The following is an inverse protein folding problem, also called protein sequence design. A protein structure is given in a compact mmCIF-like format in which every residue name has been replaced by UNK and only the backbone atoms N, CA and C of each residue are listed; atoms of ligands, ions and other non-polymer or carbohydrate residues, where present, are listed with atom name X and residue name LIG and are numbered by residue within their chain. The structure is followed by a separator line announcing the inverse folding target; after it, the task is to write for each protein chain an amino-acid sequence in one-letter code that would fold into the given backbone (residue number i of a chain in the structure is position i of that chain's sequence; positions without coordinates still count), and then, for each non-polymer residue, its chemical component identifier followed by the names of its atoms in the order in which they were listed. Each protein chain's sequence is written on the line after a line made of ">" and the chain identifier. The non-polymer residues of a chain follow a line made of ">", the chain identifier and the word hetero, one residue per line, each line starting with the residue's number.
data_IF_863546686456
#
_entry.id   IF_863546686456
#
_cell.length_a   1.000
_cell.length_b   1.000
_cell.length_c   1.000
_cell.angle_alpha   90.00
_cell.angle_beta   90.00
_cell.angle_gamma   90.00
#
_symmetry.space_group_name_H-M   'P 1'
#
loop_
_entity.id
_entity.type
_entity.pdbx_description
1 polymer ?
#
# COMPACT_ATOMS: atom_id res chain seq x y z
N UNK A 1 23.90 21.24 -4.26
CA UNK A 1 22.37 21.14 -5.00
C UNK A 1 22.57 19.58 -6.16
N UNK A 2 21.74 18.17 -6.30
CA UNK A 2 21.84 17.58 -7.17
C UNK A 2 20.66 17.63 -8.16
N UNK A 3 20.36 17.31 -9.47
CA UNK A 3 19.16 17.12 -9.59
C UNK A 3 19.26 15.94 -11.16
N UNK A 4 18.35 15.48 -11.04
CA UNK A 4 18.35 14.43 -12.74
C UNK A 4 17.36 14.63 -13.29
N UNK A 5 16.83 14.62 -14.32
CA UNK A 5 16.33 14.52 -15.59
C UNK A 5 16.45 13.22 -16.62
N UNK A 6 14.79 12.63 -16.09
CA UNK A 6 14.86 11.77 -17.16
C UNK A 6 15.34 12.10 -18.71
N UNK A 7 15.90 10.90 -19.68
CA UNK A 7 16.26 11.28 -20.73
C UNK A 7 16.27 10.57 -21.93
N UNK A 8 15.69 9.36 -21.28
CA UNK A 8 15.28 8.04 -22.21
C UNK A 8 13.55 8.39 -21.93
N UNK A 9 12.52 7.37 -23.46
CA UNK A 9 11.63 7.24 -23.14
C UNK A 9 10.87 6.37 -21.56
N UNK A 10 9.69 6.46 -21.32
CA UNK A 10 9.27 5.58 -20.69
C UNK A 10 8.98 4.60 -20.88
N UNK A 11 9.74 3.44 -20.04
CA UNK A 11 10.21 1.79 -20.29
C UNK A 11 10.11 1.15 -19.10
N UNK A 12 9.86 1.46 -17.86
CA UNK A 12 9.38 0.96 -16.75
C UNK A 12 8.20 1.04 -16.04
N UNK A 13 7.93 0.10 -15.30
CA UNK A 13 6.87 0.24 -14.36
C UNK A 13 6.12 1.54 -13.78
N UNK A 14 7.31 1.78 -13.22
CA UNK A 14 7.19 3.15 -12.59
C UNK A 14 8.84 4.05 -12.33
N UNK A 15 8.77 4.94 -12.84
CA UNK A 15 10.18 6.04 -13.24
C UNK A 15 10.10 7.02 -12.56
N UNK A 16 11.00 7.89 -12.19
CA UNK A 16 11.19 9.50 -12.01
C UNK A 16 11.40 9.95 -13.42
N UNK A 17 10.62 10.96 -13.91
CA UNK A 17 10.44 11.77 -14.17
C UNK A 17 12.09 12.79 -14.00
N UNK A 18 11.90 13.44 -12.48
CA UNK A 18 12.80 14.45 -12.52
C UNK A 18 13.08 14.04 -10.63
N UNK A 19 14.16 14.03 -10.05
CA UNK A 19 14.34 14.23 -8.78
C UNK A 19 15.75 15.01 -8.46
N UNK A 20 15.37 16.08 -7.18
CA UNK A 20 16.71 17.18 -6.72
C UNK A 20 16.41 17.07 -5.62
N UNK A 21 17.59 17.94 -5.19
CA UNK A 21 17.96 18.25 -3.36
C UNK A 21 17.91 19.86 -3.64
N UNK A 22 18.28 20.43 -2.39
CA UNK A 22 18.90 21.78 -2.44
C UNK A 22 18.57 22.52 -3.22
N UNK A 23 17.20 22.23 -3.67
CA UNK A 23 16.70 23.20 -4.62
C UNK A 23 16.17 24.72 -3.99
N UNK A 24 16.57 25.74 -4.14
CA UNK A 24 16.34 27.04 -3.78
C UNK A 24 15.25 27.34 -4.52
N UNK A 25 14.29 27.32 -3.62
CA UNK A 25 12.63 27.25 -3.91
C UNK A 25 12.42 28.68 -4.21
N UNK A 26 11.62 29.03 -5.34
CA UNK A 26 11.20 30.37 -5.86
C UNK A 26 9.74 30.69 -5.85
N UNK A 27 9.10 31.43 -5.31
CA UNK A 27 7.85 31.60 -5.68
C UNK A 27 7.08 30.85 -7.68
N UNK A 28 6.34 29.86 -7.85
CA UNK A 28 5.70 29.73 -8.63
C UNK A 28 4.77 29.35 -8.65
N UNK A 29 4.35 29.53 -9.46
CA UNK A 29 2.75 29.40 -9.85
C UNK A 29 2.28 28.51 -11.34
N UNK A 30 1.21 27.29 -11.03
CA UNK A 30 1.42 26.44 -12.01
C UNK A 30 -0.49 25.95 -12.29
N UNK A 31 -0.54 27.22 -12.92
CA UNK A 31 -2.27 27.17 -13.41
C UNK A 31 -2.73 25.71 -13.97
N UNK A 32 -2.41 25.10 -14.76
CA UNK A 32 -2.72 23.59 -15.29
C UNK A 32 -2.16 22.37 -14.51
N UNK A 33 -1.83 22.76 -13.38
CA UNK A 33 -0.96 21.57 -12.97
C UNK A 33 0.10 21.27 -13.12
N UNK A 34 1.08 19.75 -12.93
CA UNK A 34 2.02 19.78 -13.71
C UNK A 34 1.64 18.35 -14.37
N UNK A 35 2.08 18.04 -15.71
CA UNK A 35 1.86 16.70 -15.85
C UNK A 35 2.23 14.91 -15.32
N UNK A 36 2.67 15.32 -14.41
CA UNK A 36 2.97 13.81 -13.82
C UNK A 36 2.69 14.17 -12.17
N UNK A 37 2.92 12.85 -11.34
CA UNK A 37 2.70 13.19 -10.00
C UNK A 37 3.94 13.76 -9.30
N UNK A 38 3.81 14.91 -8.76
CA UNK A 38 4.87 15.72 -8.18
C UNK A 38 4.78 15.59 -6.74
N UNK A 39 6.13 15.14 -6.25
CA UNK A 39 6.26 15.29 -4.59
C UNK A 39 6.96 16.88 -4.43
N UNK A 40 6.51 17.34 -3.31
CA UNK A 40 7.82 18.28 -3.08
C UNK A 40 8.16 18.28 -1.52
N UNK A 41 9.21 18.28 -0.40
CA UNK A 41 9.59 18.60 0.57
C UNK A 41 10.44 19.55 0.82
N UNK A 42 10.32 20.39 2.16
CA UNK A 42 11.04 21.26 2.53
C UNK A 42 12.21 20.29 3.32
N UNK A 43 13.92 21.18 3.04
CA UNK A 43 14.72 20.65 3.47
C UNK A 43 15.19 21.83 4.73
N UNK A 44 14.65 22.91 4.30
CA UNK A 44 15.21 24.32 5.13
C UNK A 44 14.39 25.10 4.72
N UNK A 45 13.83 25.96 6.05
CA UNK A 45 13.13 27.31 5.80
C UNK A 45 11.84 26.70 5.89
N UNK A 46 11.12 27.55 5.59
CA UNK A 46 9.53 27.05 5.26
C UNK A 46 8.50 28.12 4.14
N UNK A 47 7.36 27.15 3.80
CA UNK A 47 7.14 27.46 2.47
C UNK A 47 5.64 27.39 2.39
N UNK A 48 5.02 27.74 1.67
CA UNK A 48 3.08 28.02 1.50
C UNK A 48 2.90 27.41 0.64
N UNK A 49 1.97 26.39 0.24
CA UNK A 49 1.57 25.70 -0.94
C UNK A 49 0.13 25.77 -1.23
N UNK A 50 -0.17 26.23 -2.35
CA UNK A 50 -1.65 26.70 -2.19
C UNK A 50 -2.13 25.66 -3.56
N UNK A 51 -3.14 24.83 -3.33
CA UNK A 51 -3.93 23.96 -4.10
C UNK A 51 -5.20 24.08 -3.66
N UNK A 52 -6.19 24.52 -5.17
CA UNK A 52 -7.54 24.60 -5.35
C UNK A 52 -7.84 25.63 -4.27
N UNK A 53 -7.02 27.07 -3.56
CA UNK A 53 -7.88 27.49 -2.88
C UNK A 53 -7.40 26.91 -1.19
N UNK A 54 -6.89 25.87 -0.84
CA UNK A 54 -6.36 25.84 0.28
C UNK A 54 -4.86 25.76 0.28
N UNK A 55 -4.41 26.05 1.81
CA UNK A 55 -3.23 26.23 1.66
C UNK A 55 -2.68 25.82 3.29
N UNK A 56 -1.52 25.37 2.85
CA UNK A 56 -0.83 24.35 3.28
C UNK A 56 1.17 24.82 3.44
N UNK A 57 1.20 24.93 5.31
CA UNK A 57 2.54 25.61 4.88
C UNK A 57 3.16 24.07 5.72
N UNK A 58 4.37 23.77 4.84
CA UNK A 58 5.48 23.32 4.87
C UNK A 58 6.74 23.53 5.29
N UNK A 59 6.89 23.13 6.77
CA UNK A 59 8.33 22.81 7.77
C UNK A 59 9.18 22.25 7.16
N UNK A 60 10.59 22.18 7.68
CA UNK A 60 11.68 21.03 7.65
C UNK A 60 11.28 19.54 7.43
N UNK A 61 11.39 18.82 6.84
CA UNK A 61 10.87 17.25 6.45
C UNK A 61 9.53 17.08 5.99
N UNK A 62 8.42 18.11 6.32
CA UNK A 62 7.29 18.26 5.74
C UNK A 62 7.35 18.19 4.62
N UNK A 63 5.78 17.44 3.78
CA UNK A 63 5.85 17.59 2.19
C UNK A 63 4.64 17.24 1.84
N UNK A 64 4.51 17.36 0.42
CA UNK A 64 3.32 16.92 -0.07
C UNK A 64 3.32 16.49 -1.20
N UNK A 65 2.80 15.55 -1.86
CA UNK A 65 2.28 14.71 -3.19
C UNK A 65 1.12 15.41 -3.43
N UNK A 66 1.32 15.61 -5.07
CA UNK A 66 0.22 16.68 -5.82
C UNK A 66 0.03 15.91 -7.01
N UNK A 67 -1.21 15.22 -6.85
CA UNK A 67 -1.96 14.26 -8.61
C UNK A 67 -1.31 15.40 -9.67
N UNK A 68 -1.43 14.88 -11.11
CA UNK A 68 -0.86 15.51 -12.34
C UNK A 68 -2.09 16.55 -12.59
N UNK A 69 -2.54 17.70 -13.73
CA UNK A 69 -3.07 18.86 -13.70
C UNK A 69 -3.48 18.76 -12.72
N UNK A 70 -3.28 19.19 -11.33
CA UNK A 70 -3.90 19.53 -10.18
C UNK A 70 -2.99 21.33 -10.11
N UNK A 71 -3.84 22.31 -10.21
CA UNK A 71 -3.25 23.34 -9.88
C UNK A 71 -2.97 23.87 -9.08
N UNK A 72 -1.48 24.38 -9.06
CA UNK A 72 -1.17 24.45 -7.36
C UNK A 72 -0.20 26.05 -7.68
N UNK A 73 0.11 26.54 -6.29
CA UNK A 73 1.44 27.61 -6.32
C UNK A 73 2.11 27.49 -5.16
N UNK A 74 3.76 27.82 -5.39
CA UNK A 74 4.77 28.07 -4.35
C UNK A 74 4.63 28.95 -3.93
N UNK A 75 5.09 29.27 -2.30
CA UNK A 75 5.13 30.66 -2.07
C UNK A 75 6.50 30.63 -0.89
N UNK A 76 7.20 31.19 -0.83
CA UNK A 76 8.49 31.10 0.53
C UNK A 76 7.68 32.17 1.27
N UNK A 77 7.75 31.38 2.43
CA UNK A 77 7.85 32.40 3.55
C UNK A 77 8.57 32.91 4.39
N UNK A 78 10.33 32.13 4.53
CA UNK A 78 10.77 32.01 4.96
C UNK A 78 12.40 32.90 4.13
N UNK A 79 13.06 33.40 4.97
CA UNK A 79 14.34 34.28 4.09
C UNK A 79 14.56 33.46 3.22
N UNK A 80 14.95 32.17 3.34
CA UNK A 80 15.51 31.23 2.41
C UNK A 80 14.54 30.10 2.43
N UNK A 81 14.46 29.25 1.25
CA UNK A 81 13.38 27.93 1.22
C UNK A 81 14.29 26.85 0.21
N UNK A 82 14.50 25.75 1.29
CA UNK A 82 15.43 25.02 0.33
C UNK A 82 14.08 23.15 0.25
N UNK A 83 14.19 23.09 -1.16
CA UNK A 83 13.22 22.04 -1.37
C UNK A 83 14.62 20.90 -1.58
N UNK A 84 13.35 19.72 -1.68
CA UNK A 84 13.67 18.41 -2.66
C UNK A 84 12.40 18.29 -3.21
N UNK A 85 12.51 17.35 -4.24
CA UNK A 85 11.43 17.21 -5.16
C UNK A 85 11.42 15.80 -6.11
N UNK A 86 10.57 15.39 -6.67
CA UNK A 86 10.45 13.59 -7.14
C UNK A 86 9.76 14.08 -7.99
N UNK A 87 9.57 13.77 -9.36
CA UNK A 87 7.92 13.84 -10.00
C UNK A 87 8.27 12.43 -10.88
N UNK A 88 7.37 11.60 -11.40
CA UNK A 88 7.42 10.32 -11.57
C UNK A 88 6.10 9.55 -12.37
N UNK A 89 6.31 8.75 -13.18
CA UNK A 89 5.26 8.19 -14.30
C UNK A 89 5.90 6.97 -14.37
N UNK A 90 5.57 6.05 -15.54
CA UNK A 90 5.68 4.51 -15.64
C UNK A 90 4.57 3.90 -16.87
N UNK A 91 5.00 3.07 -17.27
CA UNK A 91 3.79 2.08 -17.80
C UNK A 91 2.68 1.91 -16.97
N UNK A 92 2.86 1.55 -15.85
CA UNK A 92 1.77 1.64 -15.02
C UNK A 92 1.23 2.74 -14.35
N UNK A 93 1.39 4.13 -14.57
CA UNK A 93 1.27 4.80 -13.75
C UNK A 93 -0.45 5.05 -13.86
N UNK A 94 -1.30 4.61 -14.95
CA UNK A 94 -2.89 4.81 -14.69
C UNK A 94 -3.45 4.26 -13.26
N UNK A 95 -2.34 3.00 -12.46
CA UNK A 95 -2.86 2.80 -10.89
C UNK A 95 -2.26 3.82 -9.79
N UNK A 96 -1.99 4.04 -10.40
CA UNK A 96 -1.50 4.95 -9.29
C UNK A 96 -2.96 5.49 -8.40
N UNK A 97 -3.61 6.26 -9.10
CA UNK A 97 -4.96 6.73 -8.39
C UNK A 97 -5.71 5.67 -7.54
N UNK A 98 -5.31 4.57 -8.02
CA UNK A 98 -6.22 3.40 -7.25
C UNK A 98 -5.24 3.25 -6.19
N UNK A 99 -3.70 3.43 -6.19
CA UNK A 99 -2.99 3.09 -4.71
C UNK A 99 -2.94 4.34 -3.96
N UNK A 100 -3.57 5.38 -4.60
CA UNK A 100 -3.33 6.49 -3.45
C UNK A 100 -4.92 6.83 -3.13
N UNK A 101 -5.97 5.89 -3.06
CA UNK A 101 -7.28 6.30 -2.96
C UNK A 101 -8.08 7.88 -3.68
N UNK A 102 -7.47 7.73 -4.57
CA UNK A 102 -7.81 8.95 -5.39
C UNK A 102 -7.34 10.07 -5.25
N UNK A 103 -6.52 10.36 -4.29
CA UNK A 103 -6.09 11.36 -3.17
C UNK A 103 -5.51 12.53 -4.41
N UNK A 104 -6.04 13.60 -4.48
CA UNK A 104 -5.34 14.48 -5.62
C UNK A 104 -4.00 15.42 -5.11
N UNK A 105 -3.82 14.95 -3.41
CA UNK A 105 -3.18 15.76 -2.58
C UNK A 105 -2.83 15.44 -1.17
N UNK A 106 -2.27 14.50 -1.30
CA UNK A 106 -1.30 13.86 0.46
C UNK A 106 0.18 14.85 0.78
N UNK A 107 -0.43 15.19 2.52
CA UNK A 107 0.60 15.62 3.12
C UNK A 107 1.80 14.58 3.81
N UNK A 108 2.63 15.06 3.95
CA UNK A 108 4.00 14.07 4.51
C UNK A 108 4.65 14.44 5.98
N UNK A 109 4.24 14.13 6.80
CA UNK A 109 4.66 14.34 8.24
C UNK A 109 5.92 14.13 8.40
N UNK A 110 7.14 15.43 9.35
CA UNK A 110 8.49 14.92 9.82
C UNK A 110 8.95 14.02 9.54
N UNK A 111 8.72 12.97 10.06
CA UNK A 111 9.05 11.17 10.54
C UNK A 111 9.18 10.98 9.19
N UNK A 112 8.14 10.74 8.29
CA UNK A 112 7.89 9.74 7.04
C UNK A 112 8.55 10.55 5.84
N UNK A 113 8.49 12.38 6.06
CA UNK A 113 9.49 12.87 5.41
C UNK A 113 11.13 13.03 5.31
N UNK A 114 11.25 12.42 6.66
CA UNK A 114 12.96 12.14 6.96
C UNK A 114 12.90 10.92 6.13
N UNK A 115 12.70 9.89 5.91
CA UNK A 115 12.50 8.50 5.70
C UNK A 115 13.17 8.60 4.45
N UNK A 116 11.55 9.63 3.47
CA UNK A 116 11.63 9.74 2.33
C UNK A 116 13.12 10.74 1.57
N UNK A 117 13.23 11.87 2.49
CA UNK A 117 14.88 12.39 2.35
C UNK A 117 15.69 11.22 1.93
N UNK A 118 16.01 10.33 2.71
CA UNK A 118 17.06 9.60 2.37
C UNK A 118 17.12 8.58 1.52
N UNK A 119 15.91 8.16 1.31
CA UNK A 119 15.21 7.23 -0.23
C UNK A 119 15.58 8.32 -1.29
N UNK A 120 15.36 9.54 -1.22
CA UNK A 120 15.75 10.56 -2.86
C UNK A 120 17.25 10.57 -2.45
N UNK A 121 17.61 10.82 -1.66
CA UNK A 121 19.46 11.29 -1.77
C UNK A 121 20.20 10.08 -2.40
N UNK A 122 19.40 8.89 -1.51
CA UNK A 122 20.32 7.30 -1.99
C UNK A 122 19.79 7.34 -3.63
N UNK A 123 18.93 7.35 -4.29
CA UNK A 123 18.09 7.04 -5.47
C UNK A 123 19.16 8.61 -6.58
N UNK A 124 19.33 9.78 -6.11
CA UNK A 124 20.09 10.72 -6.56
C UNK A 124 21.41 10.01 -6.75
N UNK A 125 22.32 9.40 -6.24
CA UNK A 125 23.75 8.81 -5.94
C UNK A 125 23.48 7.91 -7.06
N UNK A 126 22.68 6.93 -7.41
CA UNK A 126 22.24 5.89 -8.14
C UNK A 126 22.51 6.20 -10.07
N UNK A 127 21.61 7.50 -9.78
CA UNK A 127 20.86 8.47 -11.23
C UNK A 127 22.71 8.63 -11.79
N UNK A 128 23.37 9.08 -10.66
CA UNK A 128 24.87 9.60 -10.84
C UNK A 128 26.03 8.72 -11.00
N UNK A 129 25.53 7.29 -11.09
CA UNK A 129 26.93 5.95 -11.83
C UNK A 129 26.91 6.11 -13.22
N UNK A 130 28.19 5.63 -13.80
CA UNK A 130 28.22 5.40 -15.09
C UNK A 130 26.93 4.38 -15.97
N UNK A 131 26.68 3.34 -15.03
CA UNK A 131 25.63 2.81 -15.53
C UNK A 131 24.69 2.62 -14.68
N UNK A 132 23.39 3.31 -14.67
CA UNK A 132 22.40 3.36 -13.95
C UNK A 132 21.61 2.26 -13.97
N UNK A 133 21.43 1.42 -12.70
CA UNK A 133 20.99 -0.14 -13.04
C UNK A 133 19.09 -0.06 -13.35
N UNK A 134 18.59 0.16 -14.59
CA UNK A 134 17.26 1.17 -13.97
C UNK A 134 16.24 -0.07 -13.90
N UNK A 135 16.36 -1.55 -13.59
CA UNK A 135 16.05 -2.15 -12.63
C UNK A 135 15.36 -1.82 -11.11
N UNK A 136 16.59 -1.28 -10.66
CA UNK A 136 16.89 -1.07 -9.50
C UNK A 136 15.98 0.06 -8.74
N UNK A 137 16.48 1.44 -9.78
CA UNK A 137 16.22 2.57 -9.92
C UNK A 137 14.26 2.70 -10.29
N UNK A 138 14.15 1.47 -11.31
CA UNK A 138 12.12 1.33 -11.53
C UNK A 138 11.64 0.63 -9.98
N UNK A 139 12.69 0.19 -9.11
CA UNK A 139 11.82 -0.43 -7.92
C UNK A 139 11.94 0.49 -6.62
N UNK A 140 13.33 1.44 -6.99
CA UNK A 140 13.03 2.47 -5.73
C UNK A 140 11.92 3.70 -6.18
N UNK A 141 11.39 3.91 -7.51
CA UNK A 141 10.49 4.67 -8.01
C UNK A 141 9.02 3.76 -7.17
N UNK A 142 8.74 2.96 -7.40
CA UNK A 142 7.81 1.78 -6.82
C UNK A 142 7.72 1.77 -5.06
N UNK A 143 8.79 2.09 -4.33
CA UNK A 143 9.18 1.68 -3.13
C UNK A 143 8.69 3.46 -2.71
N UNK A 144 9.06 4.35 -3.43
CA UNK A 144 8.79 5.79 -2.93
C UNK A 144 7.27 6.06 -3.26
N UNK A 145 6.63 5.46 -4.07
CA UNK A 145 5.44 5.62 -4.24
C UNK A 145 4.90 5.17 -2.94
N UNK A 146 5.29 3.72 -2.34
CA UNK A 146 4.12 3.09 -1.29
C UNK A 146 3.92 3.78 -0.56
N UNK A 147 5.36 4.78 0.23
CA UNK A 147 5.35 6.01 1.29
C UNK A 147 4.07 6.63 1.07
N UNK A 148 2.95 6.75 -0.15
CA UNK A 148 2.00 7.58 0.02
C UNK A 148 0.79 6.46 -0.23
N UNK A 149 1.10 5.87 -0.38
CA UNK A 149 -0.04 4.46 0.15
C UNK A 149 -0.92 4.52 1.24
N UNK A 150 0.18 4.48 2.16
CA UNK A 150 -0.24 4.44 3.82
C UNK A 150 -0.38 5.76 4.16
N UNK A 151 -0.40 6.74 4.02
CA UNK A 151 -0.38 8.34 3.96
C UNK A 151 -2.23 9.02 3.50
N UNK A 152 -2.88 8.06 2.95
CA UNK A 152 -3.90 8.15 1.70
C UNK A 152 -4.81 8.22 3.49
N UNK A 153 -4.72 8.62 4.60
CA UNK A 153 -5.68 8.72 5.29
C UNK A 153 -6.63 7.32 5.90
N UNK A 154 -5.47 6.53 6.46
CA UNK A 154 -6.23 5.36 7.47
C UNK A 154 -4.70 5.40 8.55
N UNK A 155 -5.20 5.69 9.57
CA UNK A 155 -4.22 5.34 10.89
C UNK A 155 -4.02 4.03 10.30
N UNK A 156 -2.75 3.47 10.71
CA UNK A 156 -2.36 2.03 10.35
C UNK A 156 -3.55 1.22 10.77
N UNK A 157 -4.17 0.15 9.54
CA UNK A 157 -5.40 -0.23 10.55
C UNK A 157 -5.03 -0.89 11.78
N UNK A 158 -3.79 -1.56 12.18
CA UNK A 158 -2.95 -1.80 13.31
C UNK A 158 -3.40 -1.15 14.62
N UNK A 159 -3.82 0.50 14.26
CA UNK A 159 -3.78 1.45 14.82
C UNK A 159 -4.96 2.05 15.08
N UNK A 160 -5.95 1.54 14.46
CA UNK A 160 -7.66 1.85 15.23
C UNK A 160 -8.09 1.18 15.61
N UNK A 161 -8.59 1.66 16.76
CA UNK A 161 -9.10 0.90 18.10
C UNK A 161 -10.47 -0.07 17.79
N UNK A 162 -11.51 0.07 16.97
CA UNK A 162 -12.27 -0.70 16.29
C UNK A 162 -11.66 -2.45 15.62
N UNK A 163 -10.49 -1.43 15.06
CA UNK A 163 -9.65 -3.38 14.46
C UNK A 163 -9.24 -4.07 15.71
N UNK A 164 -8.75 -3.37 16.75
CA UNK A 164 -7.39 -3.87 17.46
C UNK A 164 -8.84 -4.38 18.46
N UNK A 165 -9.64 -3.90 18.93
CA UNK A 165 -10.66 -4.70 19.59
C UNK A 165 -11.44 -5.59 19.39
N UNK A 166 -12.35 -5.73 17.80
CA UNK A 166 -13.07 -6.23 17.23
C UNK A 166 -12.58 -7.49 16.28
N UNK A 167 -12.02 -6.78 15.35
CA UNK A 167 -11.36 -7.51 14.50
C UNK A 167 -10.07 -8.65 15.18
N UNK A 168 -8.78 -8.00 15.30
CA UNK A 168 -7.76 -8.67 15.89
C UNK A 168 -8.08 -10.09 16.35
N UNK A 169 -9.00 -9.93 17.84
CA UNK A 169 -9.57 -11.33 18.55
C UNK A 169 -10.27 -12.14 18.06
N UNK A 170 -10.71 -11.69 16.60
CA UNK A 170 -11.76 -13.05 15.98
C UNK A 170 -10.72 -13.50 14.89
N UNK A 171 -9.99 -12.71 14.24
CA UNK A 171 -8.98 -13.14 13.70
C UNK A 171 -7.87 -14.55 14.32
N UNK A 172 -7.46 -14.04 15.48
CA UNK A 172 -7.07 -15.06 16.41
C UNK A 172 -7.84 -16.14 16.98
N UNK A 173 -8.98 -15.92 16.87
CA UNK A 173 -10.20 -17.11 17.38
C UNK A 173 -10.12 -18.08 16.18
N UNK A 174 -10.27 -17.45 15.05
CA UNK A 174 -10.33 -18.08 13.67
C UNK A 174 -8.99 -18.97 13.25
N UNK A 175 -7.55 -18.60 14.06
CA UNK A 175 -6.48 -19.14 13.97
C UNK A 175 -6.72 -20.02 14.67
N UNK A 176 -7.05 -20.44 15.92
CA UNK A 176 -6.44 -21.36 17.13
C UNK A 176 -8.01 -22.19 16.67
N UNK A 177 -8.70 -22.24 16.29
CA UNK A 177 -10.41 -22.29 16.05
C UNK A 177 -10.28 -23.22 14.82
N UNK A 178 -10.07 -22.78 13.58
CA UNK A 178 -10.15 -22.92 12.57
C UNK A 178 -10.72 -24.51 12.21
N UNK A 179 -10.50 -25.79 12.66
CA UNK A 179 -10.52 -26.87 12.51
C UNK A 179 -12.33 -26.92 13.13
N UNK A 180 -12.31 -26.35 14.14
CA UNK A 180 -14.15 -26.21 14.63
C UNK A 180 -14.80 -25.13 13.69
N UNK A 181 -16.66 -26.25 14.12
CA UNK A 181 -17.43 -25.22 13.10
C UNK A 181 -17.20 -23.74 13.96
N UNK A 182 -17.04 -22.96 13.15
CA UNK A 182 -17.13 -21.70 13.37
C UNK A 182 -18.39 -20.87 12.70
N UNK A 183 -18.72 -19.93 13.47
CA UNK A 183 -20.03 -19.00 12.37
C UNK A 183 -19.77 -18.04 13.10
N UNK A 184 -20.40 -17.31 12.46
CA UNK A 184 -20.33 -15.50 12.44
C UNK A 184 -20.86 -15.13 13.54
N UNK A 185 -22.09 -15.64 14.04
CA UNK A 185 -22.99 -15.01 15.24
C UNK A 185 -21.83 -16.09 17.00
N UNK A 186 -21.05 -17.14 16.17
CA UNK A 186 -20.22 -16.97 17.64
C UNK A 186 -19.07 -16.02 17.70
N UNK A 187 -18.19 -16.30 16.62
CA UNK A 187 -17.19 -14.78 16.57
C UNK A 187 -17.36 -13.75 17.35
N UNK A 188 -19.04 -13.31 16.75
CA UNK A 188 -19.75 -11.82 17.13
C UNK A 188 -20.06 -11.90 18.54
N UNK A 189 -20.58 -12.97 19.18
CA UNK A 189 -20.87 -12.65 20.99
C UNK A 189 -19.25 -12.92 21.30
N UNK A 190 -18.00 -13.18 21.18
CA UNK A 190 -16.77 -13.08 21.71
C UNK A 190 -16.26 -11.88 21.81
N UNK A 191 -16.63 -10.82 20.74
CA UNK A 191 -16.15 -9.47 20.93
C UNK A 191 -17.33 -8.93 21.61
N UNK A 192 -18.32 -9.44 22.09
CA UNK A 192 -19.99 -8.42 22.71
C UNK A 192 -20.55 -7.19 20.67
N UNK A 193 -20.55 -8.17 20.12
CA UNK A 193 -21.10 -7.30 18.91
C UNK A 193 -22.24 -7.99 17.91
N UNK A 194 -23.11 -7.93 16.97
CA UNK A 194 -23.94 -8.27 16.32
C UNK A 194 -23.39 -8.68 15.35
N UNK A 195 -23.35 -9.94 14.41
CA UNK A 195 -23.07 -10.14 13.70
C UNK A 195 -22.90 -9.02 12.00
N UNK A 196 -23.96 -8.88 12.17
CA UNK A 196 -24.09 -7.61 11.10
C UNK A 196 -22.89 -6.53 11.46
N UNK A 197 -23.08 -6.20 12.96
CA UNK A 197 -21.77 -4.94 12.61
C UNK A 197 -19.93 -5.79 12.70
N UNK A 198 -20.18 -6.85 12.85
CA UNK A 198 -18.72 -7.36 12.87
C UNK A 198 -18.34 -8.15 10.89
N UNK A 199 -20.04 -8.26 10.18
CA UNK A 199 -19.43 -8.12 8.65
C UNK A 199 -19.21 -7.07 8.32
N UNK A 200 -19.68 -5.88 8.81
CA UNK A 200 -19.31 -4.99 8.37
C UNK A 200 -17.70 -4.43 8.40
N UNK A 201 -17.64 -4.43 9.62
CA UNK A 201 -15.71 -4.16 9.84
C UNK A 201 -15.43 -5.29 9.34
N UNK A 202 -15.35 -6.20 9.11
CA UNK A 202 -14.74 -7.05 8.56
C UNK A 202 -14.33 -7.05 7.08
N UNK A 203 -15.45 -6.70 6.02
CA UNK A 203 -15.29 -6.36 4.74
C UNK A 203 -14.59 -4.64 4.87
N UNK A 204 -14.16 -3.59 6.08
CA UNK A 204 -13.99 -2.79 5.76
C UNK A 204 -12.46 -2.54 5.98
N UNK A 205 -11.75 -3.75 6.93
CA UNK A 205 -10.78 -3.60 7.48
C UNK A 205 -9.69 -4.97 6.43
N UNK A 206 -10.57 -6.03 6.59
CA UNK A 206 -10.21 -7.41 5.70
C UNK A 206 -10.62 -7.59 4.22
N UNK A 207 -11.69 -6.43 3.52
CA UNK A 207 -11.64 -6.09 2.15
C UNK A 207 -12.66 -7.64 2.17
N UNK A 208 -12.97 -8.43 3.02
CA UNK A 208 -14.12 -9.67 2.73
C UNK A 208 -14.69 -9.87 4.07
N UNK A 209 -15.77 -11.20 3.95
CA UNK A 209 -16.31 -11.61 5.07
C UNK A 209 -15.96 -12.24 5.89
N UNK A 210 -16.35 -12.58 7.09
CA UNK A 210 -15.81 -13.52 8.23
C UNK A 210 -15.92 -14.88 7.75
N UNK A 211 -16.98 -15.26 6.58
CA UNK A 211 -16.92 -16.68 6.01
C UNK A 211 -15.61 -16.88 5.28
N UNK A 212 -15.64 -15.48 4.37
CA UNK A 212 -14.53 -15.90 3.27
C UNK A 212 -13.00 -15.73 3.61
N UNK A 213 -13.11 -15.36 5.10
CA UNK A 213 -11.72 -14.87 5.76
C UNK A 213 -11.62 -16.78 6.29
N UNK A 214 -12.55 -16.79 6.77
CA UNK A 214 -12.68 -18.53 7.68
C UNK A 214 -12.22 -19.61 6.23
N UNK A 215 -12.72 -19.08 5.59
CA UNK A 215 -12.46 -19.90 4.46
C UNK A 215 -11.24 -20.64 3.52
N UNK A 216 -10.42 -19.05 3.17
CA UNK A 216 -9.53 -18.60 3.02
C UNK A 216 -8.42 -19.60 3.66
N UNK A 217 -8.60 -19.38 4.99
CA UNK A 217 -7.81 -19.33 5.92
C UNK A 217 -7.87 -21.46 5.95
N UNK A 218 -8.80 -21.44 5.82
CA UNK A 218 -8.78 -23.17 6.17
C UNK A 218 -8.26 -23.69 4.61
N UNK A 219 -8.55 -23.26 3.24
CA UNK A 219 -7.91 -23.38 2.04
C UNK A 219 -6.41 -23.09 2.46
N UNK A 220 -5.94 -22.12 3.15
CA UNK A 220 -4.55 -22.39 3.13
C UNK A 220 -3.63 -23.30 4.25
N UNK A 221 -4.08 -23.68 4.75
CA UNK A 221 -3.73 -24.84 5.48
C UNK A 221 -3.83 -26.47 5.49
N UNK A 222 -5.32 -26.41 4.24
CA UNK A 222 -5.47 -27.86 3.36
C UNK A 222 -3.96 -27.56 2.34
N UNK A 223 -3.48 -26.33 1.86
CA UNK A 223 -2.39 -26.61 0.84
C UNK A 223 -1.51 -26.66 1.59
N UNK A 224 -1.01 -26.23 2.84
CA UNK A 224 0.30 -27.23 3.49
C UNK A 224 0.41 -28.27 3.77
N UNK A 225 -0.94 -28.88 4.24
CA UNK A 225 -1.48 -30.24 4.11
C UNK A 225 -0.81 -31.39 3.21
N UNK A 226 -1.41 -30.42 2.17
CA UNK A 226 -1.27 -31.33 0.59
C UNK A 226 0.30 -31.21 0.40
N UNK A 227 1.02 -30.81 0.68
CA UNK A 227 2.34 -30.58 0.82
C UNK A 227 3.09 -31.19 1.68
N UNK A 228 3.26 -31.25 2.84
CA UNK A 228 3.46 -32.01 3.71
C UNK A 228 3.48 -33.50 4.28
N UNK A 229 2.21 -33.60 3.64
CA UNK A 229 1.82 -35.23 4.17
C UNK A 229 1.26 -35.55 2.28
N UNK A 230 1.73 -36.41 1.79
CA UNK A 230 1.55 -36.32 0.54
C UNK A 230 0.81 -37.73 0.31
N UNK A 231 0.85 -38.52 1.48
CA UNK A 231 0.05 -39.55 1.44
C UNK A 231 -1.04 -39.87 2.30
N UNK A 232 -1.80 -38.47 2.70
CA UNK A 232 -2.60 -37.96 3.67
C UNK A 232 -3.31 -38.16 2.76
N UNK A 233 -4.94 -38.70 2.76
CA UNK A 233 -6.26 -38.80 1.47
C UNK A 233 -6.80 -37.56 1.81
N UNK A 234 -7.49 -37.07 0.68
CA UNK A 234 -8.00 -36.04 0.83
C UNK A 234 -9.13 -35.24 0.98
N UNK A 235 -9.98 -36.52 1.82
CA UNK A 235 -11.15 -36.48 2.54
C UNK A 235 -10.50 -36.13 4.32
N UNK A 236 -9.35 -36.76 4.49
CA UNK A 236 -8.82 -36.75 5.95
C UNK A 236 -8.21 -35.15 5.63
N UNK A 237 -7.55 -34.78 4.56
CA UNK A 237 -7.12 -33.30 4.59
C UNK A 237 -8.29 -32.34 5.05
N UNK A 238 -9.16 -32.46 4.29
CA UNK A 238 -10.59 -31.87 4.38
C UNK A 238 -11.00 -31.53 5.97
N UNK A 239 -11.11 -32.59 6.68
CA UNK A 239 -11.36 -32.83 7.69
C UNK A 239 -10.40 -32.30 8.77
N UNK A 240 -9.21 -32.16 8.52
CA UNK A 240 -7.82 -32.00 9.23
C UNK A 240 -8.07 -30.36 8.97
N UNK A 241 -8.73 -29.72 7.92
CA UNK A 241 -8.33 -28.12 7.56
C UNK A 241 -10.00 -27.68 7.81
N UNK A 242 -10.66 -28.16 8.87
CA UNK A 242 -11.75 -27.92 9.52
C UNK A 242 -13.21 -27.93 8.37
N UNK A 243 -13.37 -28.96 7.50
CA UNK A 243 -14.53 -28.67 6.44
C UNK A 243 -15.06 -29.86 7.04
N UNK A 244 -16.30 -30.11 7.19
CA UNK A 244 -17.27 -31.14 7.40
C UNK A 244 -17.41 -32.27 5.94
N UNK A 245 -17.61 -31.82 5.11
CA UNK A 245 -17.76 -31.90 3.67
C UNK A 245 -16.65 -32.19 2.48
N UNK A 246 -15.71 -33.20 2.05
CA UNK A 246 -15.15 -33.65 1.22
C UNK A 246 -15.32 -32.72 0.18
N UNK A 247 -16.74 -32.65 -0.53
CA UNK A 247 -17.11 -32.57 -2.03
C UNK A 247 -17.31 -30.44 -1.65
N UNK A 248 -17.71 -30.36 -0.73
CA UNK A 248 -17.84 -28.66 -0.42
C UNK A 248 -16.13 -28.20 -0.06
N UNK A 249 -14.86 -28.64 0.66
CA UNK A 249 -13.58 -28.90 0.67
C UNK A 249 -12.94 -28.93 -0.85
N UNK A 250 -13.95 -29.77 -1.56
CA UNK A 250 -12.94 -29.59 -2.88
C UNK A 250 -13.91 -28.44 -3.64
N UNK A 251 -14.89 -28.40 -3.92
CA UNK A 251 -15.20 -26.87 -4.45
C UNK A 251 -14.72 -25.87 -3.96
N UNK A 252 -14.50 -25.62 -3.13
CA UNK A 252 -13.87 -24.21 -2.02
C UNK A 252 -12.68 -24.27 -2.99
N UNK A 253 -11.87 -24.98 -2.49
CA UNK A 253 -10.39 -25.50 -2.59
C UNK A 253 -10.54 -24.88 -4.04
N UNK A 254 -11.11 -25.64 -4.92
CA UNK A 254 -11.06 -24.71 -6.53
C UNK A 254 -11.30 -23.52 -6.88
N UNK A 255 -12.44 -23.17 -6.06
CA UNK A 255 -12.65 -21.32 -5.94
C UNK A 255 -11.58 -20.91 -5.94
N UNK A 256 -10.61 -21.08 -4.80
CA UNK A 256 -9.85 -20.21 -4.48
C UNK A 256 -8.63 -20.64 -5.15
N UNK A 257 -8.05 -21.79 -5.19
CA UNK A 257 -6.42 -21.93 -5.98
C UNK A 257 -6.72 -22.32 -7.58
N UNK A 258 -8.00 -22.05 -8.00
CA UNK A 258 -7.81 -22.19 -9.78
C UNK A 258 -7.95 -24.38 -9.96
N UNK A 259 -7.80 -24.89 -8.87
CA UNK A 259 -7.41 -26.25 -9.21
C UNK A 259 -7.66 -27.46 -8.23
N UNK A 260 -7.76 -28.68 -8.79
CA UNK A 260 -8.45 -29.22 -7.40
C UNK A 260 -7.25 -29.84 -6.50
N UNK A 261 -8.11 -30.25 -5.36
CA UNK A 261 -6.97 -31.10 -4.14
C UNK A 261 -5.66 -31.61 -4.77
N UNK A 262 -6.17 -32.52 -5.29
CA UNK A 262 -5.45 -33.82 -5.98
C UNK A 262 -4.43 -33.46 -7.34
N UNK A 263 -4.82 -32.50 -7.77
CA UNK A 263 -4.10 -31.72 -8.82
C UNK A 263 -3.24 -30.69 -8.34
N UNK A 264 -3.21 -30.10 -7.40
CA UNK A 264 -2.17 -29.32 -6.58
C UNK A 264 -1.52 -30.05 -6.19
N UNK A 265 -1.72 -30.96 -5.66
CA UNK A 265 -0.70 -32.44 -5.23
C UNK A 265 0.42 -32.53 -5.79
N UNK A 266 -0.25 -33.17 -6.81
CA UNK A 266 0.32 -33.75 -8.12
C UNK A 266 1.50 -32.30 -9.01
N UNK A 267 1.55 -31.12 -8.73
CA UNK A 267 2.27 -30.04 -9.37
C UNK A 267 3.00 -29.50 -9.01
N UNK A 268 3.12 -29.91 -7.18
CA UNK A 268 4.21 -30.04 -6.40
C UNK A 268 5.02 -30.89 -5.70
#
# INVERSE_FOLDING_TARGET
>A
MSIYFRNTPVSAPFMFESLGNHWNQVNLFRPDGYPYYHYLQTEKGTGRIEVRGKFYTLGANEGILIAPGVPHSYHRESTSWTTMFATFTGTLAGSIPSMTDNQEVILIEKEQGASIRKMISSTLRKYHQPTPDMKSLSSDCYNFLMNFTDCAASPKIQDNPLYQRYVIPVIKEIETGYQQDITAAQLSRSVFVSPQYLSRLFRRFMGCSVYEYVTMYRISRARELLLSRPDMKIQDVAGASGFSDASHFIAMFRKVTGTTPLDFRKMY
#
